data_IF_942914213349
#
_entry.id   IF_942914213349
#
_cell.length_a   1.000
_cell.length_b   1.000
_cell.length_c   1.000
_cell.angle_alpha   90.00
_cell.angle_beta   90.00
_cell.angle_gamma   90.00
#
_symmetry.space_group_name_H-M   'P 1'
#
loop_
_entity.id
_entity.type
_entity.pdbx_description
1 polymer ?
#
# COMPACT_ATOMS: atom_id res chain seq x y z
N UNK A 1 -0.93 4.88 -4.83
CA UNK A 1 -1.79 4.50 -3.93
C UNK A 1 -3.38 5.37 -4.62
N UNK A 2 -2.91 6.37 -5.06
CA UNK A 2 -4.10 7.57 -5.27
C UNK A 2 -4.37 7.02 -6.72
N UNK A 3 -3.74 7.04 -7.59
CA UNK A 3 -3.75 6.42 -8.95
C UNK A 3 -4.75 4.73 -8.97
N UNK A 4 -3.77 4.26 -8.16
CA UNK A 4 -5.19 2.69 -8.34
C UNK A 4 -6.37 3.02 -7.35
N UNK A 5 -6.08 3.59 -6.44
CA UNK A 5 -7.36 4.03 -5.60
C UNK A 5 -8.66 4.49 -6.57
N UNK A 6 -8.26 5.35 -7.46
CA UNK A 6 -9.15 5.88 -8.29
C UNK A 6 -9.51 5.21 -10.04
N UNK A 7 -8.58 4.30 -10.14
CA UNK A 7 -9.18 3.45 -10.94
C UNK A 7 -9.58 2.57 -10.56
N UNK A 8 -9.29 1.59 -8.82
CA UNK A 8 -9.99 0.58 -9.03
C UNK A 8 -11.32 0.70 -8.66
N UNK A 9 -11.95 2.34 -7.78
CA UNK A 9 -13.10 2.56 -7.61
C UNK A 9 -13.86 2.46 -8.70
N UNK A 10 -13.21 3.30 -9.97
CA UNK A 10 -14.06 3.43 -11.47
C UNK A 10 -14.31 2.82 -12.21
N UNK A 11 -13.39 0.96 -12.10
CA UNK A 11 -13.66 0.21 -12.79
C UNK A 11 -14.79 -0.95 -11.83
N UNK A 12 -15.21 -0.57 -10.85
CA UNK A 12 -16.30 -1.50 -9.95
C UNK A 12 -17.62 -0.82 -10.30
N UNK A 13 -16.96 0.75 -10.48
CA UNK A 13 -18.44 1.63 -10.39
C UNK A 13 -18.92 1.43 -12.33
N UNK A 14 -18.21 1.66 -13.26
CA UNK A 14 -18.45 1.26 -14.60
C UNK A 14 -18.71 -0.05 -14.49
N UNK A 15 -18.41 -1.13 -14.14
CA UNK A 15 -18.53 -2.85 -14.19
C UNK A 15 -20.53 -2.46 -13.66
N UNK A 16 -20.68 -2.00 -12.19
CA UNK A 16 -22.08 -1.88 -11.92
C UNK A 16 -22.75 -1.10 -12.91
N UNK A 17 -22.73 -0.14 -13.19
CA UNK A 17 -23.18 1.18 -14.04
C UNK A 17 -23.64 -0.04 -15.83
N UNK A 18 -22.66 -0.80 -15.99
CA UNK A 18 -22.87 -1.39 -17.36
C UNK A 18 -23.89 -3.03 -16.90
N UNK A 19 -23.59 -3.62 -15.98
CA UNK A 19 -23.96 -4.60 -15.87
C UNK A 19 -25.46 -4.61 -14.94
N UNK A 20 -26.13 -3.40 -14.38
CA UNK A 20 -27.05 -3.40 -14.29
C UNK A 20 -27.64 -4.22 -12.88
N UNK A 21 -28.91 -4.59 -12.66
CA UNK A 21 -29.31 -5.39 -12.07
C UNK A 21 -28.91 -6.61 -11.75
N UNK A 22 -27.99 -6.68 -12.87
CA UNK A 22 -27.05 -8.45 -12.68
C UNK A 22 -25.58 -8.65 -12.23
N UNK A 23 -25.14 -7.42 -11.29
CA UNK A 23 -24.08 -6.85 -10.48
C UNK A 23 -23.73 -8.27 -9.68
N UNK A 24 -22.71 -9.32 -10.35
CA UNK A 24 -22.16 -10.39 -9.33
C UNK A 24 -20.83 -9.47 -8.41
N UNK A 25 -20.97 -9.65 -7.06
CA UNK A 25 -20.54 -8.80 -5.94
C UNK A 25 -18.69 -9.23 -6.21
N UNK A 26 -18.48 -10.56 -6.34
CA UNK A 26 -16.82 -11.41 -6.29
C UNK A 26 -16.53 -10.55 -7.46
N UNK A 27 -17.47 -10.37 -8.97
CA UNK A 27 -16.62 -10.61 -10.28
C UNK A 27 -16.05 -8.89 -10.13
N UNK A 28 -16.92 -7.59 -9.56
CA UNK A 28 -16.86 -6.65 -9.35
C UNK A 28 -15.46 -6.26 -8.26
N UNK A 29 -15.47 -7.17 -7.52
CA UNK A 29 -14.33 -6.98 -6.31
C UNK A 29 -12.46 -7.14 -7.58
N UNK A 30 -12.88 -8.31 -8.30
CA UNK A 30 -11.82 -9.12 -9.05
C UNK A 30 -11.08 -7.91 -9.87
N UNK A 31 -12.23 -7.14 -10.45
CA UNK A 31 -12.19 -6.29 -12.05
C UNK A 31 -11.62 -4.77 -11.06
N UNK A 32 -11.94 -4.49 -9.63
CA UNK A 32 -11.55 -3.67 -8.95
C UNK A 32 -10.06 -3.65 -8.63
N UNK A 33 -9.41 -4.64 -8.24
CA UNK A 33 -8.48 -5.17 -7.81
C UNK A 33 -7.33 -5.46 -9.28
N UNK A 34 -7.50 -5.73 -9.70
CA UNK A 34 -7.09 -5.69 -11.77
C UNK A 34 -6.87 -4.54 -12.11
N UNK A 35 -7.88 -3.69 -11.85
CA UNK A 35 -7.77 -2.23 -12.73
C UNK A 35 -6.58 -1.86 -11.62
N UNK A 36 -6.88 -1.46 -10.12
CA UNK A 36 -6.03 -0.71 -9.30
C UNK A 36 -4.63 -1.47 -9.35
N UNK A 37 -4.35 -2.85 -9.82
CA UNK A 37 -2.72 -3.37 -9.58
C UNK A 37 -2.63 -3.28 -10.99
N UNK A 38 -2.93 -2.64 -12.51
CA UNK A 38 -2.69 -1.90 -13.71
C UNK A 38 -2.28 -1.05 -13.61
N UNK A 39 -2.93 0.06 -12.94
CA UNK A 39 -3.21 1.11 -12.68
C UNK A 39 -1.73 1.46 -12.05
N UNK A 40 -1.33 0.61 -11.20
CA UNK A 40 -0.17 1.12 -10.28
C UNK A 40 1.03 0.53 -10.44
N UNK A 41 0.92 -0.38 -11.42
CA UNK A 41 2.13 -1.10 -11.93
C UNK A 41 2.86 -0.40 -13.20
N UNK A 42 1.23 0.11 -14.02
CA UNK A 42 1.54 1.42 -14.77
C UNK A 42 2.66 2.15 -14.00
N UNK A 43 2.16 3.17 -13.23
CA UNK A 43 2.95 4.10 -12.46
C UNK A 43 4.54 3.69 -12.19
N UNK A 44 4.68 2.44 -11.45
CA UNK A 44 5.65 2.31 -11.00
C UNK A 44 6.69 1.81 -12.33
N UNK A 45 6.47 1.43 -13.63
CA UNK A 45 6.84 1.27 -14.79
C UNK A 45 7.72 2.61 -15.32
N UNK A 46 6.98 3.74 -15.17
CA UNK A 46 7.34 4.58 -15.58
C UNK A 46 8.66 5.42 -14.81
N UNK A 47 8.27 5.00 -13.27
CA UNK A 47 9.27 5.19 -12.02
C UNK A 47 10.67 4.08 -12.72
N UNK A 48 10.20 3.03 -12.26
CA UNK A 48 10.85 1.88 -13.05
C UNK A 48 12.52 2.25 -14.33
N UNK A 49 11.26 2.63 -15.04
CA UNK A 49 12.11 3.25 -16.19
C UNK A 49 13.07 4.40 -16.25
N UNK A 50 12.72 5.90 -15.71
CA UNK A 50 13.21 6.80 -14.92
C UNK A 50 14.59 6.57 -13.95
N UNK A 51 14.30 5.60 -13.22
CA UNK A 51 15.34 5.37 -12.11
C UNK A 51 16.16 4.42 -12.73
N UNK A 52 16.15 3.39 -13.67
CA UNK A 52 16.87 2.02 -13.84
C UNK A 52 17.22 2.20 -14.76
N UNK A 53 16.55 2.49 -15.86
CA UNK A 53 17.15 2.46 -17.26
C UNK A 53 17.69 3.68 -17.14
N UNK A 54 17.21 5.09 -16.96
CA UNK A 54 17.87 6.66 -17.44
C UNK A 54 18.90 6.68 -16.25
N UNK A 55 18.58 6.21 -15.00
CA UNK A 55 19.23 6.22 -13.76
C UNK A 55 19.42 7.84 -13.35
N UNK A 56 17.85 8.19 -13.54
CA UNK A 56 17.36 9.36 -12.61
C UNK A 56 17.61 9.19 -11.41
N UNK A 57 17.41 10.85 -10.61
CA UNK A 57 17.82 10.84 -9.41
C UNK A 57 16.07 9.89 -8.47
N UNK A 58 16.28 8.84 -7.84
CA UNK A 58 14.81 8.01 -7.17
C UNK A 58 14.05 9.28 -6.35
N UNK A 59 14.38 9.82 -5.47
CA UNK A 59 14.17 10.73 -4.79
C UNK A 59 13.07 11.99 -5.58
N UNK A 60 13.78 12.39 -6.38
CA UNK A 60 13.09 13.66 -7.27
C UNK A 60 12.13 12.89 -7.89
N UNK A 61 12.78 11.85 -9.00
CA UNK A 61 11.72 10.98 -9.43
C UNK A 61 10.31 10.56 -8.78
N UNK A 62 10.45 9.90 -7.58
CA UNK A 62 9.43 9.65 -6.45
C UNK A 62 8.47 10.78 -6.15
N UNK A 63 9.33 11.93 -5.64
CA UNK A 63 8.29 13.00 -5.80
C UNK A 63 7.44 13.66 -6.93
N UNK A 64 8.01 13.56 -8.08
CA UNK A 64 7.20 14.32 -9.24
C UNK A 64 6.05 13.36 -9.66
N UNK A 65 6.87 11.74 -8.87
CA UNK A 65 5.23 11.15 -9.88
C UNK A 65 4.49 10.88 -8.47
N UNK A 66 4.55 11.20 -7.35
CA UNK A 66 3.85 11.09 -6.50
C UNK A 66 2.18 12.49 -6.90
N UNK A 67 3.51 13.35 -7.38
CA UNK A 67 2.76 14.49 -7.73
C UNK A 67 1.76 14.10 -8.59
N UNK A 68 2.57 14.03 -10.13
CA UNK A 68 1.57 12.96 -11.10
C UNK A 68 0.57 11.84 -10.64
N UNK A 69 0.92 11.02 -10.11
CA UNK A 69 0.06 10.31 -9.31
C UNK A 69 -1.10 10.36 -8.75
N UNK A 70 -0.93 11.44 -7.89
CA UNK A 70 -2.44 12.21 -7.53
C UNK A 70 -3.12 13.02 -8.36
N UNK A 71 -2.37 13.58 -9.14
CA UNK A 71 -3.05 14.25 -10.24
C UNK A 71 -3.81 13.81 -11.22
N UNK A 72 -3.38 12.46 -11.76
CA UNK A 72 -4.35 11.59 -12.62
C UNK A 72 -5.62 11.01 -11.50
N UNK A 73 -5.63 10.54 -10.47
CA UNK A 73 -6.34 9.80 -9.72
C UNK A 73 -7.31 11.13 -9.41
N UNK A 74 -6.90 12.57 -9.09
CA UNK A 74 -7.90 13.18 -9.04
C UNK A 74 -8.43 13.72 -10.52
N UNK A 75 -8.39 13.60 -11.75
CA UNK A 75 -8.33 14.53 -12.82
C UNK A 75 -9.96 12.77 -13.43
N UNK A 76 -9.13 11.35 -12.69
CA UNK A 76 -10.04 10.99 -13.27
C UNK A 76 -11.34 10.73 -12.65
N UNK A 77 -11.38 10.87 -11.13
CA UNK A 77 -12.54 10.78 -9.76
C UNK A 77 -13.13 12.11 -10.68
N UNK A 78 -12.92 13.32 -10.89
CA UNK A 78 -13.41 14.59 -11.14
C UNK A 78 -14.02 13.66 -12.50
N UNK A 79 -13.46 13.31 -13.72
CA UNK A 79 -14.05 13.05 -14.62
C UNK A 79 -15.30 12.08 -14.55
N UNK A 80 -15.15 11.15 -13.82
CA UNK A 80 -16.53 10.05 -13.30
C UNK A 80 -17.60 11.05 -12.78
N UNK A 81 -17.11 12.06 -11.63
CA UNK A 81 -18.14 13.11 -10.84
C UNK A 81 -18.91 14.22 -12.35
N UNK A 82 -18.58 14.28 -13.51
CA UNK A 82 -18.87 15.44 -14.28
C UNK A 82 -20.00 14.71 -15.35
N UNK A 83 -19.38 13.28 -15.51
CA UNK A 83 -20.05 12.43 -16.57
C UNK A 83 -21.73 11.85 -15.51
N UNK A 84 -21.80 11.88 -14.41
CA UNK A 84 -22.86 11.06 -13.62
C UNK A 84 -23.76 12.21 -12.98
N UNK A 85 -22.74 13.70 -12.98
CA UNK A 85 -23.70 15.04 -12.27
C UNK A 85 -23.94 14.88 -11.28
N UNK A 86 -23.61 13.95 -9.98
CA UNK A 86 -23.42 13.36 -8.63
C UNK A 86 -22.03 13.21 -8.38
N UNK A 87 -22.05 12.74 -6.83
CA UNK A 87 -20.82 12.14 -6.17
C UNK A 87 -21.17 10.70 -6.85
N UNK A 88 -19.76 10.14 -7.23
CA UNK A 88 -19.35 8.87 -7.44
C UNK A 88 -19.12 7.73 -6.21
N UNK A 89 -20.31 6.82 -5.83
CA UNK A 89 -20.10 6.13 -4.71
C UNK A 89 -20.55 4.64 -5.74
N UNK A 90 -20.00 3.33 -4.88
CA UNK A 90 -20.83 2.42 -5.04
C UNK A 90 -21.88 1.54 -4.64
N UNK A 91 -22.51 0.52 -4.87
CA UNK A 91 -23.47 0.33 -4.14
C UNK A 91 -23.21 -0.11 -3.11
N UNK A 92 -24.26 -0.56 -1.91
CA UNK A 92 -24.08 -1.30 -0.58
C UNK A 92 -24.33 -2.59 -1.09
N UNK A 93 -23.91 -3.11 -1.91
CA UNK A 93 -24.30 -4.40 -2.11
C UNK A 93 -22.56 -5.01 -2.14
N UNK A 94 -21.98 -3.99 -3.20
CA UNK A 94 -20.25 -3.78 -3.17
C UNK A 94 -20.23 -3.62 -1.92
N UNK A 95 -20.59 -2.73 -1.00
CA UNK A 95 -19.41 -1.86 -0.16
C UNK A 95 -19.54 -2.83 0.91
N UNK A 96 -20.49 -3.78 0.82
CA UNK A 96 -20.32 -5.38 1.95
C UNK A 96 -19.53 -6.42 1.19
N UNK A 97 -19.86 -6.40 0.05
CA UNK A 97 -18.62 -7.26 -0.64
C UNK A 97 -17.00 -7.02 -0.16
N UNK A 98 -16.62 -5.77 0.26
CA UNK A 98 -15.51 -5.20 0.77
C UNK A 98 -15.58 -5.34 2.50
N UNK A 99 -16.43 -5.39 3.02
CA UNK A 99 -15.93 -4.42 4.04
C UNK A 99 -16.59 -6.18 5.06
N UNK A 100 -17.66 -6.96 4.67
CA UNK A 100 -18.68 -8.11 5.47
C UNK A 100 -16.80 -8.69 5.84
N UNK A 101 -17.18 -9.59 6.94
CA UNK A 101 -16.19 -10.20 7.41
C UNK A 101 -16.34 -12.26 6.97
N UNK A 102 -15.38 -12.77 6.57
CA UNK A 102 -15.23 -13.78 5.91
C UNK A 102 -16.05 -14.97 6.73
N UNK A 103 -16.29 -14.74 8.34
CA UNK A 103 -16.55 -16.11 9.26
C UNK A 103 -17.92 -15.55 9.67
N UNK A 104 -18.31 -16.81 10.01
CA UNK A 104 -20.01 -16.89 10.47
C UNK A 104 -20.15 -15.87 11.39
N UNK A 105 -21.08 -15.37 11.76
CA UNK A 105 -21.90 -14.81 12.33
C UNK A 105 -21.36 -14.93 14.33
N UNK A 106 -21.67 -16.67 14.34
CA UNK A 106 -21.58 -17.09 15.68
C UNK A 106 -20.33 -16.81 15.91
N UNK A 107 -18.85 -16.88 15.60
CA UNK A 107 -17.75 -16.76 15.85
C UNK A 107 -17.15 -15.37 15.72
N UNK A 108 -17.83 -14.43 15.22
CA UNK A 108 -17.79 -12.97 15.68
C UNK A 108 -18.42 -12.20 16.68
N UNK A 109 -19.67 -13.26 17.79
CA UNK A 109 -20.16 -12.59 18.67
C UNK A 109 -19.15 -13.34 20.21
N UNK A 110 -18.15 -14.13 19.83
CA UNK A 110 -17.62 -14.53 21.07
C UNK A 110 -17.23 -13.11 21.79
N UNK A 111 -16.74 -13.24 23.11
CA UNK A 111 -16.69 -12.23 23.72
C UNK A 111 -15.45 -11.87 23.65
N UNK A 112 -14.56 -10.43 23.23
CA UNK A 112 -13.56 -10.20 23.09
C UNK A 112 -12.77 -10.64 21.97
N UNK A 113 -12.66 -12.25 21.83
CA UNK A 113 -11.84 -12.59 20.64
C UNK A 113 -13.13 -12.47 19.17
N UNK A 114 -14.16 -13.04 18.92
CA UNK A 114 -14.81 -12.92 18.29
C UNK A 114 -15.01 -11.14 17.55
N UNK A 115 -14.58 -9.76 18.08
CA UNK A 115 -14.59 -8.83 17.46
C UNK A 115 -12.90 -8.58 16.84
N UNK A 116 -11.78 -9.28 17.93
CA UNK A 116 -10.81 -8.80 17.50
C UNK A 116 -10.19 -9.65 16.23
N UNK A 117 -10.65 -10.91 16.50
CA UNK A 117 -9.93 -11.87 15.44
C UNK A 117 -10.89 -11.97 13.96
N UNK A 118 -12.15 -12.09 14.12
CA UNK A 118 -13.42 -12.62 13.02
C UNK A 118 -13.91 -11.45 12.67
N UNK A 119 -13.51 -10.55 13.06
CA UNK A 119 -14.87 -9.19 13.25
C UNK A 119 -14.03 -8.52 11.78
N UNK A 120 -13.24 -8.69 11.08
CA UNK A 120 -12.36 -8.11 10.41
C UNK A 120 -12.93 -8.10 9.01
N UNK A 121 -12.53 -7.50 7.59
CA UNK A 121 -13.03 -7.71 6.23
C UNK A 121 -12.05 -8.87 5.75
N UNK A 122 -12.12 -9.87 4.80
CA UNK A 122 -11.10 -10.24 3.68
C UNK A 122 -10.05 -10.09 3.23
N UNK A 123 -10.48 -8.55 3.43
CA UNK A 123 -8.76 -7.88 3.10
C UNK A 123 -7.80 -7.99 3.97
N UNK A 124 -8.31 -7.77 5.52
CA UNK A 124 -7.27 -7.33 6.38
C UNK A 124 -6.70 -9.05 6.30
N UNK A 125 -7.27 -9.92 6.44
CA UNK A 125 -6.26 -11.49 6.37
C UNK A 125 -6.18 -11.97 5.29
N UNK A 126 -5.74 -11.22 3.68
CA UNK A 126 -5.00 -11.53 2.67
C UNK A 126 -4.43 -10.25 3.19
N UNK A 127 -4.13 -8.74 3.44
CA UNK A 127 -2.81 -8.29 4.14
C UNK A 127 -1.74 -9.08 4.78
N UNK A 128 -2.27 -9.71 5.77
CA UNK A 128 -1.53 -10.20 6.73
C UNK A 128 -0.88 -11.82 5.87
N UNK A 129 -1.78 -12.49 5.54
CA UNK A 129 -1.03 -13.24 4.89
C UNK A 129 -0.33 -13.24 3.44
N UNK A 130 -0.14 -11.74 3.05
CA UNK A 130 0.29 -11.43 2.17
C UNK A 130 1.99 -11.03 2.31
N UNK A 131 1.90 -10.54 4.10
CA UNK A 131 3.14 -9.91 4.50
C UNK A 131 3.39 -11.58 4.82
N UNK A 132 2.82 -12.11 5.11
CA UNK A 132 3.56 -13.83 6.07
C UNK A 132 4.16 -14.29 3.84
N UNK A 133 3.63 -14.16 3.57
CA UNK A 133 3.74 -14.99 2.22
C UNK A 133 5.15 -14.31 1.59
N UNK A 134 5.46 -12.88 1.53
CA UNK A 134 6.10 -11.95 1.06
C UNK A 134 7.34 -12.44 2.36
N UNK A 135 7.34 -12.16 3.62
CA UNK A 135 8.35 -12.74 4.18
C UNK A 135 9.05 -14.24 4.37
N UNK A 136 8.33 -15.05 3.94
CA UNK A 136 8.80 -16.45 3.54
C UNK A 136 9.50 -16.52 2.14
N UNK A 137 8.90 -16.13 1.17
CA UNK A 137 9.37 -15.63 -0.29
C UNK A 137 10.96 -14.92 0.03
N UNK A 138 11.16 -13.89 0.76
CA UNK A 138 12.31 -13.40 0.59
C UNK A 138 13.59 -14.44 1.71
N UNK A 139 12.74 -14.81 2.27
CA UNK A 139 13.89 -15.47 3.38
C UNK A 139 14.06 -16.94 2.63
N UNK A 140 13.42 -17.59 2.23
CA UNK A 140 13.04 -19.43 1.58
C UNK A 140 13.42 -19.53 0.10
N UNK A 141 13.11 -18.77 -0.44
CA UNK A 141 13.18 -18.71 -2.48
C UNK A 141 14.66 -18.05 -2.50
N UNK A 142 14.96 -18.74 -3.81
CA UNK A 142 15.94 -18.32 -4.77
C UNK A 142 15.90 -17.11 -5.11
N UNK A 143 14.65 -16.73 -6.04
CA UNK A 143 14.43 -15.54 -6.23
C UNK A 143 14.57 -14.09 -4.97
N UNK A 144 13.81 -14.87 -4.02
CA UNK A 144 13.90 -13.77 -2.93
C UNK A 144 15.40 -13.17 -2.57
N UNK A 145 16.09 -14.42 -2.33
CA UNK A 145 17.28 -14.44 -2.20
C UNK A 145 18.55 -13.08 -2.79
N UNK A 146 18.05 -13.67 -4.32
CA UNK A 146 18.94 -12.70 -5.39
C UNK A 146 17.88 -11.58 -5.27
N UNK A 147 16.86 -11.13 -4.95
CA UNK A 147 16.33 -9.74 -4.17
C UNK A 147 17.03 -8.96 -3.31
N UNK A 148 16.94 -9.95 -2.59
CA UNK A 148 18.24 -9.26 -1.08
C UNK A 148 19.07 -8.99 -1.66
N UNK A 149 20.02 -9.86 -2.43
CA UNK A 149 21.31 -9.60 -2.73
C UNK A 149 21.48 -8.48 -3.05
N UNK A 150 20.23 -8.26 -4.45
CA UNK A 150 20.67 -7.03 -5.12
C UNK A 150 20.36 -5.69 -4.57
N UNK A 151 19.55 -5.89 -3.67
CA UNK A 151 19.20 -4.75 -2.65
C UNK A 151 20.71 -4.36 -1.98
N UNK A 152 21.22 -5.09 -1.20
CA UNK A 152 22.41 -5.24 -0.43
C UNK A 152 23.76 -4.53 -1.13
N UNK A 153 24.34 -5.18 -2.14
CA UNK A 153 24.92 -5.40 -3.16
C UNK A 153 25.06 -5.55 -4.42
N UNK A 154 24.58 -4.78 -5.08
CA UNK A 154 23.93 -4.34 -6.55
C UNK A 154 25.15 -5.18 -7.54
N UNK A 155 26.27 -4.63 -7.38
CA UNK A 155 27.95 -5.04 -8.20
C UNK A 155 28.37 -6.55 -8.03
N UNK A 156 27.88 -6.92 -6.44
CA UNK A 156 28.40 -8.34 -6.54
C UNK A 156 27.61 -9.27 -6.41
N UNK A 157 26.01 -8.80 -6.89
CA UNK A 157 25.23 -9.66 -7.40
C UNK A 157 25.23 -9.87 -9.37
N UNK A 158 25.56 -8.53 -9.62
CA UNK A 158 25.66 -8.62 -11.15
C UNK A 158 26.95 -9.56 -11.21
N UNK A 159 28.27 -9.57 -10.56
CA UNK A 159 29.78 -10.10 -10.69
C UNK A 159 29.07 -11.97 -10.72
N UNK A 160 27.63 -12.58 -9.65
CA UNK A 160 27.71 -13.57 -9.67
C UNK A 160 26.20 -14.06 -10.92
N UNK A 161 26.42 -12.94 -11.58
CA UNK A 161 25.60 -13.41 -13.17
C UNK A 161 24.14 -13.05 -13.16
N UNK A 162 23.76 -12.02 -11.80
CA UNK A 162 21.98 -11.91 -11.47
C UNK A 162 21.80 -10.81 -12.22
N UNK A 163 21.17 -10.88 -13.14
CA UNK A 163 20.39 -9.48 -14.09
C UNK A 163 19.89 -8.64 -12.73
N UNK A 164 20.35 -7.15 -12.52
CA UNK A 164 20.33 -6.04 -11.70
C UNK A 164 18.89 -5.22 -11.89
N UNK A 165 18.90 -5.08 -13.33
CA UNK A 165 17.85 -4.53 -13.72
C UNK A 165 16.85 -5.22 -13.31
N UNK A 166 16.76 -6.82 -14.07
CA UNK A 166 14.92 -7.23 -14.16
C UNK A 166 14.62 -7.37 -12.93
N UNK A 167 15.94 -7.52 -11.56
CA UNK A 167 15.21 -7.80 -10.06
C UNK A 167 14.23 -6.33 -9.84
N UNK A 168 15.07 -5.29 -9.94
CA UNK A 168 14.80 -4.50 -9.77
C UNK A 168 13.21 -3.72 -9.96
N UNK A 169 13.27 -3.99 -11.71
CA UNK A 169 11.64 -3.36 -12.63
C UNK A 169 10.76 -4.26 -11.42
N UNK A 170 11.07 -5.30 -11.43
CA UNK A 170 9.81 -6.88 -11.16
C UNK A 170 9.32 -6.50 -9.76
N UNK A 171 10.35 -5.92 -9.44
CA UNK A 171 9.98 -5.61 -7.70
C UNK A 171 9.26 -4.16 -7.59
N UNK A 172 9.44 -3.51 -8.48
CA UNK A 172 9.12 -2.01 -8.01
C UNK A 172 7.61 -2.00 -8.77
N UNK A 173 7.38 -2.43 -10.07
CA UNK A 173 5.97 -2.93 -10.79
C UNK A 173 5.40 -3.66 -10.14
N UNK A 174 5.83 -5.17 -9.38
CA UNK A 174 5.11 -5.47 -8.90
C UNK A 174 4.60 -4.97 -7.03
N UNK A 175 5.49 -4.31 -6.60
CA UNK A 175 5.65 -3.33 -5.48
C UNK A 175 4.11 -2.12 -5.85
N UNK A 176 4.59 -1.56 -6.96
CA UNK A 176 3.48 -0.67 -6.83
C UNK A 176 2.39 -1.03 -7.53
N UNK A 177 2.11 -2.04 -7.80
CA UNK A 177 0.99 -2.95 -8.13
C UNK A 177 -0.19 -3.08 -6.67
N UNK A 178 0.40 -3.65 -6.14
CA UNK A 178 0.34 -4.27 -4.45
C UNK A 178 -0.18 -2.82 -3.91
N UNK A 179 1.03 -1.89 -3.69
CA UNK A 179 0.27 -0.35 -3.33
C UNK A 179 -0.20 0.14 -4.09
N UNK A 180 -1.25 0.03 -4.82
CA UNK A 180 -1.97 0.67 -5.79
C UNK A 180 -3.49 -0.09 -4.74
N UNK A 181 -3.37 -1.08 -4.96
CA UNK A 181 -4.09 -2.24 -4.49
C UNK A 181 -4.76 -1.97 -2.96
N UNK A 182 -3.65 -1.97 -2.25
CA UNK A 182 -3.71 -0.88 -0.79
C UNK A 182 -4.72 0.31 -0.67
N UNK A 183 -4.20 1.51 -1.84
CA UNK A 183 -5.15 2.33 -2.11
C UNK A 183 -6.72 2.32 -2.42
N UNK A 184 -6.50 1.28 -3.50
CA UNK A 184 -8.20 0.96 -3.57
C UNK A 184 -8.96 0.38 -2.57
N UNK A 185 -8.21 -0.50 -1.53
CA UNK A 185 -8.82 -1.66 -0.46
C UNK A 185 -9.13 -0.20 0.49
N UNK A 186 -8.24 0.78 0.98
CA UNK A 186 -8.88 2.11 1.78
C UNK A 186 -9.78 2.73 1.08
N UNK A 187 -9.74 2.85 0.11
CA UNK A 187 -11.16 3.68 -0.37
C UNK A 187 -12.67 2.96 -0.28
N UNK A 188 -12.63 1.89 -0.44
CA UNK A 188 -13.52 0.92 -0.41
C UNK A 188 -13.77 0.49 1.10
N UNK A 189 -12.98 0.66 1.97
CA UNK A 189 -13.39 0.05 3.45
C UNK A 189 -13.02 1.30 4.42
N UNK A 190 -12.48 2.45 3.91
CA UNK A 190 -12.39 3.20 5.07
C UNK A 190 -13.34 4.83 4.41
N UNK A 191 -12.84 4.77 3.14
CA UNK A 191 -13.87 5.80 2.46
C UNK A 191 -15.40 5.06 2.52
N UNK A 192 -15.05 4.43 2.69
CA UNK A 192 -17.20 3.80 2.60
C UNK A 192 -17.50 3.52 0.55
N UNK A 193 -16.32 3.56 -0.06
CA UNK A 193 -16.74 3.11 -1.57
C UNK A 193 -16.80 4.62 -1.77
N UNK A 194 -16.78 5.89 -1.95
CA UNK A 194 -17.17 7.08 -2.10
C UNK A 194 -16.17 7.78 -2.69
N UNK A 195 -15.97 8.37 -4.04
CA UNK A 195 -14.92 9.13 -4.53
C UNK A 195 -14.57 10.42 -3.70
N UNK A 196 -13.97 10.86 -3.12
CA UNK A 196 -13.73 11.78 -2.12
C UNK A 196 -11.70 12.39 -2.77
N UNK A 197 -11.83 13.53 -3.05
CA UNK A 197 -10.09 14.45 -4.06
C UNK A 197 -9.04 13.92 -2.36
N UNK A 198 -9.55 14.25 -1.32
CA UNK A 198 -8.88 14.08 -0.27
C UNK A 198 -8.80 12.50 0.38
N UNK A 199 -9.76 11.73 0.21
CA UNK A 199 -9.78 10.74 0.79
C UNK A 199 -8.45 10.21 1.34
N UNK A 200 -7.40 9.74 0.30
CA UNK A 200 -6.10 9.40 0.13
C UNK A 200 -4.75 10.33 0.49
N UNK A 201 -5.20 11.58 1.27
CA UNK A 201 -4.42 12.42 1.22
C UNK A 201 -3.96 12.22 2.71
N UNK A 202 -1.95 12.13 2.27
CA UNK A 202 -1.66 11.81 3.44
C UNK A 202 -1.23 10.14 4.00
N UNK A 203 -2.04 9.52 3.12
CA UNK A 203 -2.22 8.32 3.87
C UNK A 203 -1.02 7.80 3.30
N UNK A 204 -0.56 7.35 1.73
CA UNK A 204 0.99 7.13 1.51
C UNK A 204 1.79 7.50 2.33
N UNK A 205 2.08 8.53 2.47
CA UNK A 205 3.29 8.71 3.52
C UNK A 205 3.18 8.15 5.10
N UNK A 206 2.46 8.16 5.33
CA UNK A 206 2.06 7.13 6.36
C UNK A 206 2.56 5.65 6.46
N UNK A 207 1.90 5.41 5.18
CA UNK A 207 2.80 3.83 4.69
C UNK A 207 4.21 3.80 4.41
N UNK A 208 4.35 4.60 4.32
CA UNK A 208 6.11 4.89 4.05
C UNK A 208 6.67 5.46 5.51
N UNK A 209 6.36 6.12 6.29
CA UNK A 209 6.53 6.28 7.62
C UNK A 209 6.34 4.85 8.72
N UNK A 210 5.34 3.80 8.31
CA UNK A 210 4.77 2.48 8.66
C UNK A 210 6.19 1.53 8.34
N UNK A 211 6.66 1.23 6.93
CA UNK A 211 7.52 0.33 6.96
C UNK A 211 9.15 1.16 7.16
N UNK A 212 9.33 2.14 7.41
CA UNK A 212 10.56 2.58 8.67
C UNK A 212 10.31 2.27 9.67
N UNK A 213 9.17 2.39 10.48
CA UNK A 213 9.21 1.52 11.43
C UNK A 213 9.21 0.54 11.44
N UNK A 214 8.82 -0.26 10.66
CA UNK A 214 8.91 -2.17 10.86
C UNK A 214 10.15 -2.23 10.20
N UNK A 215 11.28 -1.47 9.82
CA UNK A 215 12.86 -1.66 9.83
C UNK A 215 12.61 -2.97 8.47
N UNK A 216 11.94 -2.14 7.75
CA UNK A 216 11.81 -2.90 6.07
C UNK A 216 11.69 -4.58 6.25
N UNK A 217 11.14 -4.79 7.40
CA UNK A 217 10.68 -6.37 7.85
C UNK A 217 9.24 -6.79 7.43
N UNK A 218 8.94 -7.63 6.22
CA UNK A 218 7.06 -8.24 6.66
C UNK A 218 6.86 -8.22 7.57
N UNK A 219 7.34 -9.21 8.85
CA UNK A 219 6.88 -9.52 9.92
C UNK A 219 6.37 -8.76 10.45
N UNK A 220 7.28 -7.69 10.49
CA UNK A 220 7.20 -6.64 11.83
C UNK A 220 5.62 -6.05 10.79
N UNK A 221 5.75 -5.88 10.18
CA UNK A 221 4.62 -4.53 9.38
C UNK A 221 3.34 -5.42 9.97
N UNK A 222 3.17 -6.51 10.32
CA UNK A 222 1.45 -6.99 10.82
C UNK A 222 1.32 -6.22 12.13
N UNK A 223 2.67 -6.19 13.25
CA UNK A 223 2.74 -5.67 14.09
C UNK A 223 2.88 -4.23 14.04
N UNK A 224 3.45 -3.53 13.29
CA UNK A 224 3.42 -2.43 13.07
C UNK A 224 2.24 -1.81 12.37
N UNK A 225 1.27 -1.99 11.58
CA UNK A 225 -0.03 -1.81 11.28
C UNK A 225 -1.37 -1.54 12.39
N UNK A 226 -1.22 -2.81 12.63
CA UNK A 226 -2.01 -2.74 14.16
C UNK A 226 -1.70 -1.67 15.03
N UNK A 227 -0.41 -1.31 15.26
CA UNK A 227 -0.01 -0.18 16.26
C UNK A 227 -0.39 1.50 15.39
N UNK A 228 0.05 1.58 14.74
CA UNK A 228 -0.32 2.49 13.72
C UNK A 228 -1.87 2.65 13.46
N UNK A 229 -2.49 1.51 13.07
CA UNK A 229 -4.45 1.37 13.19
C UNK A 229 -5.00 2.06 14.47
N UNK A 230 -4.25 1.77 15.51
CA UNK A 230 -4.62 1.71 16.84
C UNK A 230 -4.53 3.19 17.56
N UNK A 231 -3.69 3.67 16.96
CA UNK A 231 -3.14 5.63 17.16
C UNK A 231 -4.17 6.06 16.39
N UNK A 232 -3.62 6.10 14.93
CA UNK A 232 -5.03 6.88 14.52
C UNK A 232 -6.39 6.10 14.54
N UNK A 233 -6.56 5.88 15.26
CA UNK A 233 -8.29 5.29 15.81
C UNK A 233 -8.43 6.51 17.43
N UNK A 234 -6.96 6.67 17.71
CA UNK A 234 -7.17 6.80 19.44
C UNK A 234 -7.73 7.79 19.49
N UNK A 235 -7.85 9.29 18.94
CA UNK A 235 -8.24 10.25 19.26
C UNK A 235 -9.82 10.15 19.04
N UNK A 236 -10.49 9.27 17.72
CA UNK A 236 -12.20 8.79 17.84
C UNK A 236 -12.34 7.98 19.58
N UNK A 237 -11.85 7.33 20.04
CA UNK A 237 -12.21 6.92 21.02
C UNK A 237 -11.69 7.82 22.62
N UNK A 238 -10.80 7.91 22.57
CA UNK A 238 -10.82 9.13 23.73
C UNK A 238 -10.21 10.48 23.65
N UNK A 239 -11.23 11.46 22.71
CA UNK A 239 -10.79 12.64 22.52
C UNK A 239 -10.85 12.92 23.95
N UNK A 240 -9.74 13.85 23.99
CA UNK A 240 -9.54 14.89 25.48
C UNK A 240 -9.29 16.44 24.61
N UNK A 241 -10.41 17.04 25.36
CA UNK A 241 -10.59 18.25 25.21
C UNK A 241 -9.61 19.21 25.08
N UNK A 242 -8.33 19.13 25.66
CA UNK A 242 -7.46 19.86 25.56
C UNK A 242 -5.95 19.47 24.28
N UNK A 243 -6.85 18.27 23.82
CA UNK A 243 -5.82 18.15 22.77
C UNK A 243 -6.19 18.03 21.67
N UNK A 244 -5.46 19.19 20.11
CA UNK A 244 -6.51 19.41 18.83
C UNK A 244 -6.28 18.02 18.24
N UNK A 245 -7.10 17.60 17.49
CA UNK A 245 -7.09 16.26 16.58
C UNK A 245 -5.82 16.14 15.58
N UNK A 246 -5.37 17.33 15.17
CA UNK A 246 -4.19 17.10 14.34
C UNK A 246 -3.13 16.64 15.53
N UNK A 247 -2.76 16.99 16.83
CA UNK A 247 -1.93 16.13 17.70
C UNK A 247 -1.51 14.85 17.29
N UNK A 248 -2.97 13.96 16.96
CA UNK A 248 -3.10 12.22 17.25
C UNK A 248 -2.82 11.54 15.96
N UNK A 249 -3.02 13.15 14.74
CA UNK A 249 -2.50 12.68 13.32
C UNK A 249 -1.25 12.62 13.15
N UNK A 250 -0.31 13.64 14.12
CA UNK A 250 1.05 13.31 14.38
C UNK A 250 1.83 12.14 15.26
N UNK A 251 0.85 11.55 15.44
CA UNK A 251 1.30 10.56 16.64
C UNK A 251 2.34 9.08 15.72
N UNK A 252 1.90 9.05 15.14
CA UNK A 252 2.46 7.77 13.95
C UNK A 252 4.15 8.48 13.92
N UNK A 253 4.07 9.52 13.43
CA UNK A 253 5.29 9.96 12.63
C UNK A 253 6.31 10.19 13.65
N UNK A 254 5.58 10.63 14.55
CA UNK A 254 6.40 10.99 16.12
C UNK A 254 6.97 9.61 16.23
N UNK A 255 6.19 8.30 16.25
CA UNK A 255 6.58 7.19 17.19
C UNK A 255 7.68 6.76 15.75
N UNK A 256 7.74 6.68 14.39
CA UNK A 256 8.47 6.04 13.68
C UNK A 256 9.88 6.81 14.08
N UNK A 257 10.13 8.12 14.28
CA UNK A 257 11.03 9.07 14.67
C UNK A 257 11.60 8.76 15.86
N UNK A 258 10.44 8.60 16.25
CA UNK A 258 11.37 8.16 18.17
C UNK A 258 12.04 6.18 17.75
N UNK A 259 11.45 5.79 16.97
CA UNK A 259 11.88 4.55 16.68
C UNK A 259 13.26 4.50 15.84
N UNK A 260 13.60 5.21 14.64
CA UNK A 260 14.33 5.91 14.12
C UNK A 260 15.80 6.14 15.10
N UNK A 261 15.46 6.88 15.65
CA UNK A 261 16.69 7.14 17.22
C UNK A 261 16.82 6.36 17.58
N UNK A 262 16.51 5.37 18.45
CA UNK A 262 16.35 4.51 19.04
C UNK A 262 17.48 3.24 18.16
N UNK A 263 16.80 2.66 17.24
CA UNK A 263 17.26 1.93 15.87
C UNK A 263 19.04 2.59 15.29
N UNK A 264 19.16 3.63 15.60
CA UNK A 264 20.51 4.86 15.04
C UNK A 264 21.22 4.43 16.12
N UNK A 265 20.81 4.66 17.20
CA UNK A 265 22.11 4.36 18.22
C UNK A 265 22.44 2.69 18.63
N UNK A 266 21.71 1.93 18.32
CA UNK A 266 22.00 0.54 18.26
C UNK A 266 22.77 0.19 17.58
N UNK A 267 23.37 0.66 15.99
CA UNK A 267 23.77 0.40 15.16
C UNK A 267 23.97 -1.50 14.22
N UNK A 268 23.18 -1.85 14.60
CA UNK A 268 22.88 -3.56 14.10
C UNK A 268 22.70 -2.96 13.37
N UNK A 269 23.08 -3.67 11.94
CA UNK A 269 23.24 -3.81 10.95
C UNK A 269 21.80 -4.57 10.46
N UNK A 270 21.41 -5.59 10.83
CA UNK A 270 19.93 -6.75 10.85
C UNK A 270 19.04 -5.40 10.53
N UNK A 271 19.26 -4.38 10.93
CA UNK A 271 17.53 -3.25 11.62
C UNK A 271 18.05 -2.24 10.54
N UNK A 272 19.06 -1.97 9.77
CA UNK A 272 19.56 -1.06 8.52
C UNK A 272 18.35 -1.27 7.24
N UNK A 273 18.29 -0.01 6.85
CA UNK A 273 17.85 -0.31 5.15
C UNK A 273 18.59 -1.15 4.32
N UNK A 274 18.19 -1.35 3.06
CA UNK A 274 19.14 -1.97 2.11
C UNK A 274 20.05 -1.18 1.81
N UNK A 275 20.96 -1.70 1.80
CA UNK A 275 22.78 -0.55 1.99
C UNK A 275 22.78 0.17 0.23
N UNK A 276 22.11 -0.27 -0.99
CA UNK A 276 21.38 0.53 -2.10
C UNK A 276 20.22 0.87 -2.31
N UNK A 277 19.43 1.01 -1.07
CA UNK A 277 18.70 1.55 -1.47
C UNK A 277 18.34 3.51 -1.76
N UNK A 278 17.83 3.89 -2.81
CA UNK A 278 17.86 5.20 -3.39
C UNK A 278 18.90 5.00 -4.04
N UNK A 279 20.01 3.81 -4.33
CA UNK A 279 20.96 4.16 -5.56
C UNK A 279 20.90 3.82 -6.53
N UNK A 280 21.46 4.58 -7.62
CA UNK A 280 21.59 4.33 -8.64
C UNK A 280 22.84 3.13 -8.90
N UNK A 281 22.68 1.84 -9.85
CA UNK A 281 23.56 1.48 -10.08
C UNK A 281 24.38 1.22 -11.89
N UNK A 282 25.76 1.60 -11.17
CA UNK A 282 26.84 1.40 -12.66
C UNK A 282 27.33 0.50 -12.85
N UNK A 283 27.06 -0.27 -13.92
CA UNK A 283 28.07 -1.68 -14.33
C UNK A 283 29.48 -1.30 -14.21
N UNK A 284 29.63 0.02 -15.19
CA UNK A 284 31.14 0.92 -15.70
C UNK A 284 31.86 0.58 -14.19
N UNK A 285 31.43 1.06 -12.87
CA UNK A 285 32.15 1.87 -11.81
C UNK A 285 32.00 0.59 -10.50
N UNK A 286 32.33 -0.48 -11.31
CA UNK A 286 32.97 -1.69 -10.79
C UNK A 286 34.59 -1.90 -9.67
#
# INVERSE_FOLDING_TARGET
MFMGGAVGLGAAFYYEKLTGAAVSAPLAVVIAIAGSFLAGAAGALIFSFLTITLRANQNVTGLALTIFGTGVGQYLGEFMRVQEGTYVAVSNTLKAAFNNSPFPAALQQLPVVGSLLFGHSIFTYLGIAMAVAMGLYLRRSRSGLYLRAVGESPATADAAGISVARYKYLATVIGGGISAVGGMVYIMTVVGGVWNHEGLSGEGWLAVALVIFCLWSPYRAIWGSILFGGLLILYLRMPIDLIPDQIYKILPYVVTVVVLIFTSLRNNRDKQPPASLGLAYFREER
#
